data_IF_369957098838
#
_entry.id   IF_369957098838
#
_cell.length_a   1.000
_cell.length_b   1.000
_cell.length_c   1.000
_cell.angle_alpha   90.00
_cell.angle_beta   90.00
_cell.angle_gamma   90.00
#
_symmetry.space_group_name_H-M   'P 1'
#
loop_
_entity.id
_entity.type
_entity.pdbx_description
1 polymer ?
#
# COMPACT_ATOMS: atom_id res chain seq x y z
N UNK A 1 -70.39 7.56 25.38
CA UNK A 1 -71.57 8.04 25.02
C UNK A 1 -70.92 8.29 23.46
N UNK A 2 -71.75 7.14 22.37
CA UNK A 2 -71.85 7.25 21.05
C UNK A 2 -70.61 7.34 20.28
N UNK A 3 -69.51 6.26 19.13
CA UNK A 3 -69.61 5.75 18.64
C UNK A 3 -70.40 6.82 17.07
N UNK A 4 -69.19 6.66 16.25
CA UNK A 4 -69.36 6.94 14.85
C UNK A 4 -68.04 6.30 14.07
N UNK A 5 -68.34 5.04 13.50
CA UNK A 5 -67.57 4.11 12.70
C UNK A 5 -67.83 5.30 11.67
N UNK A 6 -66.61 5.43 11.15
CA UNK A 6 -66.39 5.49 9.09
C UNK A 6 -65.35 4.47 8.85
N UNK A 7 -65.67 3.29 7.65
CA UNK A 7 -65.36 2.83 7.30
C UNK A 7 -64.64 3.41 5.54
N UNK A 8 -63.57 3.36 5.65
CA UNK A 8 -63.08 3.89 4.57
C UNK A 8 -62.02 2.61 3.99
N UNK A 9 -62.42 2.19 2.87
CA UNK A 9 -61.71 1.05 2.42
C UNK A 9 -60.42 1.28 1.48
N UNK A 10 -59.55 0.83 2.04
CA UNK A 10 -58.39 1.15 1.15
C UNK A 10 -58.13 -0.03 0.11
N UNK A 11 -58.13 0.68 -0.90
CA UNK A 11 -57.76 -0.54 -2.50
C UNK A 11 -56.68 -0.25 -2.23
N UNK A 12 -55.46 -1.44 -2.28
CA UNK A 12 -54.36 -1.72 -2.16
C UNK A 12 -54.15 -1.77 -3.98
N UNK A 13 -53.91 -0.61 -4.60
CA UNK A 13 -53.06 -0.86 -5.96
C UNK A 13 -51.99 -1.91 -5.74
N UNK A 14 -51.66 -2.26 -5.83
CA UNK A 14 -50.57 -3.67 -5.92
C UNK A 14 -49.85 -3.26 -7.07
N UNK A 15 -48.81 -1.95 -6.98
CA UNK A 15 -47.73 -1.55 -8.44
C UNK A 15 -47.29 -2.73 -8.14
N UNK A 16 -46.84 -3.65 -8.64
CA UNK A 16 -46.01 -4.75 -9.30
C UNK A 16 -45.17 -3.82 -9.95
N UNK A 17 -44.39 -2.58 -9.35
CA UNK A 17 -42.89 -2.90 -10.12
C UNK A 17 -42.01 -3.50 -10.33
N UNK A 18 -42.13 -3.96 -11.22
CA UNK A 18 -41.24 -5.13 -11.98
C UNK A 18 -39.67 -4.06 -12.28
N UNK A 19 -39.26 -4.41 -11.41
CA UNK A 19 -37.67 -4.10 -11.54
C UNK A 19 -37.25 -5.22 -13.01
N UNK A 20 -36.84 -4.21 -13.76
CA UNK A 20 -36.24 -4.28 -14.90
C UNK A 20 -34.79 -4.89 -14.07
N UNK A 21 -34.74 -5.82 -13.98
CA UNK A 21 -33.32 -6.51 -13.70
C UNK A 21 -31.97 -6.08 -15.44
N UNK A 22 -32.02 -4.81 -15.10
CA UNK A 22 -31.08 -4.29 -16.13
C UNK A 22 -29.71 -5.47 -16.19
N UNK A 23 -29.77 -5.99 -17.05
CA UNK A 23 -28.75 -7.27 -17.38
C UNK A 23 -27.00 -6.20 -17.03
N UNK A 24 -26.39 -7.03 -16.33
CA UNK A 24 -25.42 -6.02 -15.24
C UNK A 24 -24.05 -5.66 -16.80
N UNK A 25 -24.26 -4.13 -16.91
CA UNK A 25 -24.00 -3.18 -17.85
C UNK A 25 -22.14 -3.28 -17.31
N UNK A 26 -21.91 -4.01 -18.20
CA UNK A 26 -20.23 -4.04 -18.40
C UNK A 26 -19.54 -2.92 -18.49
N UNK A 27 -18.75 -2.78 -17.35
CA UNK A 27 -18.04 -1.46 -17.40
C UNK A 27 -17.00 -1.44 -17.87
N UNK A 28 -16.76 -0.65 -18.65
CA UNK A 28 -15.67 -0.47 -19.71
C UNK A 28 -14.78 0.95 -19.29
N UNK A 29 -13.71 0.21 -19.10
CA UNK A 29 -12.46 1.55 -18.03
C UNK A 29 -11.44 1.51 -19.20
N UNK A 30 -11.19 2.76 -18.98
CA UNK A 30 -9.56 3.39 -19.46
C UNK A 30 -8.91 3.32 -18.34
N UNK A 31 -7.52 3.41 -19.06
CA UNK A 31 -6.17 3.69 -18.31
C UNK A 31 -6.55 4.32 -16.92
N UNK A 32 -7.02 5.80 -17.39
CA UNK A 32 -7.44 7.16 -16.77
C UNK A 32 -8.52 6.78 -15.83
N UNK A 33 -9.74 6.44 -16.11
CA UNK A 33 -10.89 5.82 -15.02
C UNK A 33 -10.52 4.43 -14.03
N UNK A 34 -8.98 3.77 -14.70
CA UNK A 34 -8.93 2.77 -13.79
C UNK A 34 -7.83 3.16 -12.62
N UNK A 35 -7.19 3.96 -12.68
CA UNK A 35 -6.07 4.63 -12.17
C UNK A 35 -7.28 5.66 -10.86
N UNK A 36 -8.28 6.13 -11.09
CA UNK A 36 -8.87 7.10 -10.89
C UNK A 36 -9.68 6.33 -9.85
N UNK A 37 -10.14 5.25 -10.03
CA UNK A 37 -10.90 4.49 -9.64
C UNK A 37 -9.98 3.65 -8.42
N UNK A 38 -8.72 3.51 -8.50
CA UNK A 38 -8.17 2.83 -7.78
C UNK A 38 -7.15 3.68 -6.80
N UNK A 39 -7.35 4.51 -7.08
CA UNK A 39 -6.76 5.89 -6.05
C UNK A 39 -7.23 6.03 -5.29
N UNK A 40 -9.10 6.21 -5.20
CA UNK A 40 -10.27 6.54 -4.66
C UNK A 40 -10.59 5.27 -3.77
N UNK A 41 -10.64 4.13 -4.10
CA UNK A 41 -11.43 2.91 -3.80
C UNK A 41 -10.65 2.08 -3.14
N UNK A 42 -9.22 1.63 -3.32
CA UNK A 42 -8.52 0.95 -3.12
C UNK A 42 -8.17 0.68 -1.08
N UNK A 43 -8.12 -0.41 -0.66
CA UNK A 43 -8.18 -0.17 1.20
C UNK A 43 -6.53 0.47 0.99
N UNK A 44 -5.44 -0.34 0.35
CA UNK A 44 -4.06 0.56 0.76
C UNK A 44 -4.28 2.04 0.68
N UNK A 45 -4.59 2.71 -0.22
CA UNK A 45 -4.57 3.69 -0.53
C UNK A 45 -5.14 4.79 0.83
N UNK A 46 -6.62 4.24 1.03
CA UNK A 46 -7.36 4.47 1.97
C UNK A 46 -6.50 4.59 3.76
N UNK A 47 -6.14 3.32 3.59
CA UNK A 47 -5.26 2.74 5.11
C UNK A 47 -3.61 3.85 4.89
N UNK A 48 -3.47 4.36 3.66
CA UNK A 48 -2.15 5.33 4.02
C UNK A 48 -2.57 6.89 4.47
N UNK A 49 -3.94 6.72 4.23
CA UNK A 49 -4.44 8.39 4.53
C UNK A 49 -4.81 8.31 5.72
N UNK A 50 -5.30 7.34 6.50
CA UNK A 50 -5.39 6.66 7.73
C UNK A 50 -4.40 7.46 8.51
N UNK A 51 -3.39 6.64 8.18
CA UNK A 51 -2.01 6.61 8.85
C UNK A 51 -1.33 8.07 9.20
N UNK A 52 -1.59 8.97 7.89
CA UNK A 52 -1.43 10.46 7.91
C UNK A 52 -2.33 11.19 9.36
N UNK A 53 -3.64 10.62 9.73
CA UNK A 53 -4.28 10.98 10.47
C UNK A 53 -3.68 10.69 11.94
N UNK A 54 -3.67 9.43 12.29
CA UNK A 54 -2.93 9.11 13.38
C UNK A 54 -1.51 9.55 13.99
N UNK A 55 -0.78 9.82 12.88
CA UNK A 55 0.15 10.90 12.77
C UNK A 55 0.46 12.48 13.64
N UNK A 56 -1.03 12.55 12.66
CA UNK A 56 -1.27 13.73 13.24
C UNK A 56 -2.06 13.94 14.62
N UNK A 57 -2.89 13.02 15.31
CA UNK A 57 -3.15 12.90 16.73
C UNK A 57 -1.90 12.53 17.50
N UNK A 58 -0.80 11.22 16.80
CA UNK A 58 -0.55 11.48 17.50
C UNK A 58 0.89 13.19 18.10
N UNK A 59 1.26 13.58 16.98
CA UNK A 59 1.51 14.94 17.13
C UNK A 59 0.86 15.37 18.27
N UNK A 60 -0.61 15.89 18.14
CA UNK A 60 -1.19 16.33 18.95
C UNK A 60 -1.17 15.98 20.52
N UNK A 61 -0.75 14.53 20.70
CA UNK A 61 -0.65 14.16 22.00
C UNK A 61 0.38 14.45 22.45
N UNK A 62 1.56 14.81 21.46
CA UNK A 62 3.01 15.22 22.05
C UNK A 62 3.16 16.48 22.47
N UNK A 63 2.35 17.45 21.73
CA UNK A 63 2.05 18.77 21.98
C UNK A 63 1.20 19.20 23.79
N UNK A 64 0.07 17.97 23.92
CA UNK A 64 -0.64 17.78 25.24
C UNK A 64 0.47 17.89 26.52
N UNK A 65 1.78 16.93 26.37
CA UNK A 65 2.91 17.25 26.77
C UNK A 65 3.38 18.81 27.46
N UNK A 66 2.74 19.96 26.88
CA UNK A 66 2.76 21.16 27.07
C UNK A 66 2.20 21.63 27.71
N UNK A 67 0.81 20.84 28.14
CA UNK A 67 -0.41 21.86 29.34
C UNK A 67 -0.02 21.09 30.41
N UNK A 68 -1.07 21.63 31.28
CA UNK A 68 -1.03 21.13 32.68
C UNK A 68 -1.47 19.29 32.88
N UNK A 69 -0.87 18.43 33.59
CA UNK A 69 -1.39 17.12 33.36
C UNK A 69 -1.98 17.26 34.87
N UNK A 70 -3.23 17.26 35.32
CA UNK A 70 -3.84 17.15 36.35
C UNK A 70 -4.44 15.94 36.60
N UNK A 71 -4.15 14.92 38.09
CA UNK A 71 -4.25 13.56 37.88
C UNK A 71 -5.15 13.85 39.46
N UNK A 72 -6.38 12.54 39.44
CA UNK A 72 -7.01 12.35 40.86
C UNK A 72 -6.10 10.81 41.42
N UNK A 73 -5.83 11.10 42.80
CA UNK A 73 -5.51 9.51 43.01
C UNK A 73 -6.37 9.45 44.46
N UNK A 74 -6.55 7.99 44.75
CA UNK A 74 -7.04 7.62 46.14
C UNK A 74 -6.47 6.24 46.34
N UNK A 75 -5.50 6.50 47.54
CA UNK A 75 -5.04 5.04 48.01
C UNK A 75 -5.48 4.55 49.21
N UNK A 76 -5.21 3.13 49.53
CA UNK A 76 -5.57 2.70 50.92
C UNK A 76 -4.44 1.95 51.35
N UNK A 77 -4.51 2.23 52.48
CA UNK A 77 -2.53 1.11 53.20
C UNK A 77 -3.18 0.63 54.15
N UNK A 78 -3.02 -0.52 54.70
CA UNK A 78 -3.27 -1.39 56.15
C UNK A 78 -1.78 -1.73 56.17
N UNK A 79 -1.41 -1.05 57.58
CA UNK A 79 -0.20 -1.15 57.81
C UNK A 79 0.01 -3.14 59.05
N UNK A 80 0.26 -4.24 58.37
CA UNK A 80 -0.02 -5.44 58.55
C UNK A 80 1.05 -5.42 60.09
N UNK A 81 2.45 -4.94 60.30
CA UNK A 81 3.13 -4.49 61.44
C UNK A 81 3.68 -3.20 61.55
N UNK A 82 3.28 -2.37 62.65
CA UNK A 82 3.93 -1.79 63.05
C UNK A 82 5.53 -1.31 62.73
N UNK A 83 6.01 -0.58 62.52
CA UNK A 83 7.55 -0.31 62.53
C UNK A 83 7.70 0.66 64.20
N UNK A 84 8.62 -0.26 65.15
CA UNK A 84 9.45 -0.15 66.17
C UNK A 84 10.37 1.10 66.37
N UNK A 85 10.27 1.91 67.00
CA UNK A 85 11.51 2.92 67.20
C UNK A 85 11.63 2.41 68.45
N UNK A 86 13.02 2.23 68.84
CA UNK A 86 13.47 2.13 69.79
C UNK A 86 14.00 3.59 70.32
N UNK A 87 13.47 4.28 71.77
CA UNK A 87 14.33 5.51 71.93
C UNK A 87 15.15 5.12 73.72
N UNK A 88 15.84 5.51 73.60
CA UNK A 88 16.71 6.00 75.18
C UNK A 88 15.93 6.98 75.96
N UNK A 89 15.19 6.71 77.14
CA UNK A 89 15.18 8.06 78.01
C UNK A 89 15.81 8.13 79.16
N UNK A 90 16.51 8.46 79.65
CA UNK A 90 17.32 8.25 81.02
C UNK A 90 18.30 6.98 81.21
N UNK A 91 18.54 6.31 80.21
CA UNK A 91 19.19 5.02 80.28
C UNK A 91 18.37 3.43 80.60
N UNK A 92 17.53 3.83 79.63
CA UNK A 92 15.91 2.79 79.91
C UNK A 92 15.88 2.88 78.32
N UNK A 93 15.96 1.51 77.51
CA UNK A 93 15.54 1.80 76.03
C UNK A 93 13.70 1.26 76.27
N UNK A 94 13.20 2.23 75.50
CA UNK A 94 11.32 1.67 75.22
C UNK A 94 11.41 1.66 73.77
N UNK A 95 10.68 0.76 73.64
CA UNK A 95 10.17 0.42 72.38
C UNK A 95 8.73 0.64 71.81
N UNK A 96 8.22 1.77 70.69
CA UNK A 96 7.78 2.39 70.65
C UNK A 96 7.00 1.73 69.22
N UNK A 97 5.85 1.53 69.23
CA UNK A 97 4.88 1.18 67.70
C UNK A 97 4.35 2.41 66.91
N UNK A 98 5.61 2.89 66.38
CA UNK A 98 4.82 3.90 65.37
C UNK A 98 4.38 4.01 64.09
N UNK A 99 3.25 4.84 63.80
CA UNK A 99 2.28 4.90 62.60
C UNK A 99 0.66 4.19 63.10
N UNK A 100 0.26 4.35 62.17
CA UNK A 100 -1.26 4.33 62.00
C UNK A 100 -1.41 2.55 61.46
N UNK A 101 -2.22 1.65 62.06
CA UNK A 101 -2.90 0.37 60.92
C UNK A 101 -3.26 1.06 59.74
N UNK A 102 -3.92 2.09 59.55
CA UNK A 102 -4.80 2.09 58.59
C UNK A 102 -4.43 3.74 58.19
N UNK A 103 -4.41 3.99 56.92
CA UNK A 103 -3.52 5.34 55.73
C UNK A 103 -4.71 5.28 54.90
N UNK A 104 -5.63 6.31 54.90
CA UNK A 104 -5.92 7.06 53.37
C UNK A 104 -5.51 8.13 52.63
N UNK A 105 -4.97 7.88 51.57
CA UNK A 105 -4.40 9.32 50.94
C UNK A 105 -5.27 9.22 49.80
N UNK A 106 -5.75 10.60 49.21
CA UNK A 106 -6.68 10.84 48.19
C UNK A 106 -6.35 12.40 47.95
N UNK A 107 -6.59 12.51 46.32
CA UNK A 107 -6.66 13.94 46.31
C UNK A 107 -6.76 14.13 44.58
N UNK A 108 -5.67 15.55 44.53
CA UNK A 108 -5.64 15.66 42.94
C UNK A 108 -4.64 16.72 42.97
N UNK A 109 -3.12 15.76 41.88
CA UNK A 109 -2.49 16.57 41.77
C UNK A 109 -2.11 17.08 40.42
N UNK A 110 -1.31 18.30 40.24
CA UNK A 110 -1.00 18.67 38.75
C UNK A 110 0.55 18.78 38.46
N UNK A 111 1.25 18.76 37.44
CA UNK A 111 2.24 18.78 36.95
C UNK A 111 2.35 19.52 35.77
N UNK A 112 3.54 20.43 35.43
CA UNK A 112 3.17 21.01 34.07
C UNK A 112 4.77 21.18 33.85
N UNK A 113 5.54 20.80 32.92
CA UNK A 113 6.96 21.33 32.52
C UNK A 113 6.55 22.78 32.16
N UNK A 114 7.95 23.88 32.57
CA UNK A 114 7.72 25.05 31.98
C UNK A 114 9.00 24.97 30.98
N UNK A 115 10.46 24.62 31.89
CA UNK A 115 11.31 24.43 30.75
C UNK A 115 12.03 22.97 30.52
N UNK A 116 11.72 22.64 29.08
CA UNK A 116 12.22 20.92 28.62
C UNK A 116 12.47 20.98 27.78
N UNK A 117 13.68 21.17 27.43
CA UNK A 117 14.55 21.36 25.76
C UNK A 117 14.60 19.99 24.92
N UNK A 118 14.46 18.46 25.86
CA UNK A 118 13.91 17.45 25.01
C UNK A 118 12.46 17.27 24.54
N UNK A 119 11.73 17.88 25.55
CA UNK A 119 10.10 18.18 25.18
C UNK A 119 10.21 18.76 24.08
N UNK A 120 10.68 20.05 23.53
CA UNK A 120 10.87 21.01 22.86
C UNK A 120 10.87 20.47 21.66
N UNK A 121 12.44 19.66 21.25
CA UNK A 121 12.82 18.74 19.83
C UNK A 121 11.88 17.78 19.71
N UNK A 122 11.41 17.14 20.57
CA UNK A 122 10.40 16.22 20.59
C UNK A 122 9.22 16.38 19.70
N UNK A 123 8.96 17.37 20.14
CA UNK A 123 7.69 18.18 19.06
C UNK A 123 7.86 18.94 17.90
N UNK A 124 9.05 18.81 17.15
CA UNK A 124 9.91 19.27 16.17
C UNK A 124 9.70 17.76 15.53
N UNK A 125 10.43 16.67 16.36
CA UNK A 125 10.22 15.15 15.41
C UNK A 125 8.91 15.05 15.60
N UNK A 126 8.40 14.87 16.22
CA UNK A 126 6.73 14.69 15.78
C UNK A 126 5.69 15.51 14.53
N UNK A 127 6.71 16.36 14.24
CA UNK A 127 6.03 16.75 12.88
C UNK A 127 6.75 16.36 11.89
N UNK A 128 8.05 16.40 11.88
CA UNK A 128 9.12 15.36 10.85
C UNK A 128 8.15 13.81 10.58
N UNK A 129 7.72 13.36 11.41
CA UNK A 129 6.78 12.17 11.71
C UNK A 129 5.46 12.31 10.51
N UNK A 130 4.50 13.19 11.01
CA UNK A 130 3.67 13.67 9.88
C UNK A 130 4.11 13.91 8.68
N UNK A 131 5.08 15.07 8.38
CA UNK A 131 5.76 14.68 6.80
C UNK A 131 6.20 13.21 6.31
N UNK A 132 6.69 12.53 6.84
CA UNK A 132 7.32 11.51 6.56
C UNK A 132 6.34 10.04 6.05
N UNK A 133 5.04 10.28 7.54
CA UNK A 133 3.90 9.70 6.75
C UNK A 133 3.34 10.20 5.25
N UNK A 134 3.17 11.33 5.03
CA UNK A 134 2.76 11.67 3.80
C UNK A 134 3.63 11.53 2.95
N UNK A 135 4.65 11.61 2.96
CA UNK A 135 5.90 11.11 1.76
C UNK A 135 5.70 9.05 1.64
N UNK A 136 4.68 8.33 2.79
CA UNK A 136 4.52 7.15 2.72
C UNK A 136 3.22 6.93 2.09
N UNK A 137 2.55 8.40 1.81
CA UNK A 137 1.18 8.16 1.26
C UNK A 137 1.43 8.50 -0.18
N UNK A 138 2.07 9.19 -0.44
CA UNK A 138 2.99 9.65 -1.53
C UNK A 138 3.42 8.14 -2.12
N UNK A 139 4.24 7.94 -1.84
CA UNK A 139 4.60 6.29 -2.03
C UNK A 139 3.68 5.20 -2.68
N UNK A 140 2.97 4.92 -1.59
CA UNK A 140 2.11 4.04 -1.58
C UNK A 140 1.05 4.32 -3.49
N UNK A 141 0.32 5.68 -3.17
CA UNK A 141 0.06 5.94 -4.69
C UNK A 141 0.83 6.11 -5.63
N UNK A 142 2.16 6.23 -5.93
CA UNK A 142 3.02 6.02 -7.13
C UNK A 142 2.87 4.11 -7.23
N UNK A 143 2.97 3.59 -6.37
CA UNK A 143 3.20 1.89 -6.42
C UNK A 143 1.82 1.24 -6.57
N UNK A 144 1.08 2.15 -6.46
CA UNK A 144 -0.49 1.50 -7.16
C UNK A 144 -0.99 2.17 -8.37
N UNK A 145 -0.28 3.30 -8.60
CA UNK A 145 -0.23 3.90 -10.39
C UNK A 145 0.44 2.49 -11.03
N UNK A 146 1.67 2.41 -10.72
CA UNK A 146 2.75 1.08 -11.36
C UNK A 146 1.82 -0.06 -11.40
N UNK A 147 1.20 -0.59 -10.69
CA UNK A 147 0.40 -1.66 -10.09
C UNK A 147 -0.46 -2.33 -11.11
N UNK A 148 -1.56 -0.62 -11.03
CA UNK A 148 -2.36 -1.02 -11.99
C UNK A 148 -2.60 -0.41 -13.51
N UNK A 149 -1.51 -0.04 -13.71
CA UNK A 149 -1.36 0.56 -15.25
C UNK A 149 -0.79 -0.85 -15.90
N UNK A 150 0.30 -1.19 -14.84
CA UNK A 150 1.14 -2.93 -15.55
C UNK A 150 -0.58 -4.18 -15.35
N UNK A 151 -1.28 -3.71 -14.40
CA UNK A 151 -1.89 -5.09 -14.68
C UNK A 151 -3.32 -4.66 -15.83
N UNK A 152 -3.39 -3.47 -16.45
CA UNK A 152 -4.60 -3.01 -17.19
C UNK A 152 -3.48 -3.41 -18.76
N UNK A 153 -2.36 -3.12 -18.77
CA UNK A 153 -1.54 -3.41 -19.89
C UNK A 153 -1.50 -5.02 -20.18
N UNK A 154 -1.60 -5.32 -18.94
CA UNK A 154 -1.86 -7.22 -19.15
C UNK A 154 -3.05 -7.54 -19.17
N UNK A 155 -4.24 -6.88 -19.00
CA UNK A 155 -5.46 -7.22 -19.50
C UNK A 155 -5.24 -7.40 -21.35
N UNK A 156 -4.65 -6.01 -21.84
CA UNK A 156 -4.84 -5.91 -23.08
C UNK A 156 -3.92 -7.01 -23.93
N UNK A 157 -2.52 -7.43 -23.13
CA UNK A 157 -2.42 -8.36 -23.73
C UNK A 157 -2.48 -9.83 -23.41
N UNK A 158 -3.28 -10.14 -22.75
CA UNK A 158 -4.29 -10.95 -22.47
C UNK A 158 -5.33 -11.03 -23.48
N UNK A 159 -6.11 -10.43 -23.71
CA UNK A 159 -6.95 -10.21 -24.80
C UNK A 159 -6.59 -10.01 -26.09
N UNK A 160 -5.21 -9.65 -26.36
CA UNK A 160 -5.11 -9.77 -27.68
C UNK A 160 -4.41 -11.29 -28.03
N UNK A 161 -4.22 -11.68 -27.39
CA UNK A 161 -3.37 -13.46 -26.94
C UNK A 161 -4.31 -14.18 -27.47
N UNK A 162 -5.89 -14.11 -26.52
CA UNK A 162 -6.78 -14.76 -26.76
C UNK A 162 -7.68 -14.64 -28.14
N UNK A 163 -7.25 -13.45 -28.56
CA UNK A 163 -7.70 -12.87 -30.22
C UNK A 163 -7.47 -13.67 -31.05
N UNK A 164 -5.81 -14.17 -30.63
CA UNK A 164 -4.80 -14.67 -31.71
C UNK A 164 -5.34 -16.30 -31.30
N UNK A 165 -5.65 -17.04 -30.38
CA UNK A 165 -5.59 -18.09 -30.34
C UNK A 165 -6.64 -18.57 -31.03
N UNK A 166 -8.03 -17.67 -30.68
CA UNK A 166 -9.13 -18.11 -30.96
C UNK A 166 -8.83 -17.70 -33.25
N UNK A 167 -8.33 -17.14 -33.15
CA UNK A 167 -8.07 -17.27 -34.67
C UNK A 167 -7.34 -18.70 -35.52
N UNK A 168 -6.66 -19.02 -34.48
CA UNK A 168 -5.68 -19.76 -34.86
C UNK A 168 -6.59 -21.92 -34.91
N UNK A 169 -7.97 -21.44 -33.79
CA UNK A 169 -8.72 -22.27 -33.69
C UNK A 169 -9.79 -22.16 -34.87
N UNK A 170 -10.01 -20.99 -35.44
CA UNK A 170 -10.92 -21.25 -36.13
C UNK A 170 -10.46 -21.34 -37.57
N UNK A 171 -9.49 -20.86 -37.66
CA UNK A 171 -8.66 -21.23 -38.94
C UNK A 171 -8.58 -22.91 -39.11
N UNK A 172 -8.36 -23.29 -37.61
CA UNK A 172 -7.65 -24.64 -38.19
C UNK A 172 -9.15 -26.05 -38.39
N UNK A 173 -10.55 -24.92 -37.49
CA UNK A 173 -11.80 -25.58 -37.87
C UNK A 173 -12.65 -25.44 -39.46
N UNK A 174 -12.29 -24.49 -39.23
CA UNK A 174 -12.46 -24.16 -41.03
C UNK A 174 -11.72 -25.25 -42.17
N UNK A 175 -10.11 -25.42 -41.94
CA UNK A 175 -9.23 -26.09 -42.86
C UNK A 175 -9.88 -27.86 -42.65
N UNK A 176 -10.43 -27.95 -41.39
CA UNK A 176 -10.56 -29.13 -41.26
C UNK A 176 -12.19 -29.85 -41.47
N UNK A 177 -12.66 -28.53 -41.90
CA UNK A 177 -14.08 -28.80 -42.69
C UNK A 177 -14.07 -29.04 -44.23
N UNK A 178 -12.94 -28.40 -45.10
CA UNK A 178 -12.08 -28.30 -46.28
C UNK A 178 -11.75 -29.79 -46.20
N UNK A 179 -11.01 -30.20 -45.48
CA UNK A 179 -10.09 -32.01 -45.81
C UNK A 179 -10.99 -32.76 -45.61
N UNK A 180 -12.59 -32.98 -44.76
CA UNK A 180 -13.45 -33.77 -44.88
C UNK A 180 -14.20 -33.51 -46.00
N UNK A 181 -14.70 -32.28 -46.35
CA UNK A 181 -15.49 -32.27 -47.89
C UNK A 181 -14.62 -32.97 -49.03
N UNK A 182 -13.32 -32.80 -49.11
CA UNK A 182 -12.01 -32.96 -49.56
C UNK A 182 -11.98 -34.96 -50.38
N UNK A 183 -12.08 -34.91 -48.64
CA UNK A 183 -11.95 -36.64 -48.33
C UNK A 183 -13.08 -37.20 -48.67
N UNK A 184 -14.45 -36.74 -48.57
CA UNK A 184 -15.32 -37.34 -48.91
C UNK A 184 -15.73 -37.48 -50.60
N UNK A 185 -15.34 -36.91 -51.33
CA UNK A 185 -14.95 -36.64 -52.83
C UNK A 185 -13.80 -37.93 -53.32
N UNK A 186 -13.30 -38.40 -52.19
CA UNK A 186 -11.71 -38.50 -52.35
C UNK A 186 -10.37 -38.08 -53.12
N UNK A 187 -10.63 -36.72 -53.13
CA UNK A 187 -9.24 -35.94 -53.12
C UNK A 187 -8.60 -35.90 -52.17
N UNK A 188 -8.32 -36.09 -51.20
CA UNK A 188 -7.60 -36.15 -50.07
C UNK A 188 -7.06 -37.48 -49.34
N UNK A 189 -5.91 -37.75 -48.65
CA UNK A 189 -5.75 -38.99 -47.73
C UNK A 189 -6.13 -38.51 -46.45
N UNK A 190 -6.94 -40.58 -45.92
CA UNK A 190 -6.95 -40.80 -44.41
C UNK A 190 -5.82 -39.69 -43.84
N UNK A 191 -4.62 -39.67 -44.32
CA UNK A 191 -3.97 -39.06 -43.66
C UNK A 191 -4.08 -37.26 -43.26
N UNK A 192 -4.26 -36.97 -44.30
CA UNK A 192 -4.51 -35.60 -44.36
C UNK A 192 -5.59 -35.28 -43.36
N UNK A 193 -7.12 -35.79 -43.32
CA UNK A 193 -7.92 -35.57 -42.43
C UNK A 193 -7.67 -36.14 -41.16
N UNK A 194 -6.66 -37.39 -40.61
CA UNK A 194 -6.26 -37.50 -39.30
C UNK A 194 -5.39 -35.87 -38.77
N UNK A 195 -4.73 -35.82 -39.48
CA UNK A 195 -3.37 -34.31 -39.34
C UNK A 195 -4.38 -33.60 -39.13
N UNK A 196 -5.63 -32.85 -39.81
CA UNK A 196 -6.44 -31.86 -39.62
C UNK A 196 -7.32 -31.71 -38.40
N UNK A 197 -7.72 -33.21 -37.97
CA UNK A 197 -8.30 -32.99 -36.72
C UNK A 197 -7.60 -33.22 -35.65
N UNK A 198 -6.07 -33.66 -35.93
CA UNK A 198 -5.09 -33.17 -34.86
C UNK A 198 -5.11 -31.61 -34.76
N UNK A 199 -4.58 -31.35 -35.74
CA UNK A 199 -4.39 -29.75 -35.46
C UNK A 199 -5.65 -28.82 -34.91
N UNK A 200 -6.96 -29.10 -35.17
CA UNK A 200 -8.24 -28.75 -34.24
C UNK A 200 -7.74 -28.94 -32.67
N UNK A 201 -7.22 -30.24 -32.51
CA UNK A 201 -7.34 -30.50 -31.13
C UNK A 201 -5.77 -29.94 -30.23
N UNK A 202 -5.17 -29.93 -30.90
CA UNK A 202 -3.90 -28.97 -30.63
C UNK A 202 -4.19 -27.47 -30.34
N UNK A 203 -5.11 -27.21 -31.31
CA UNK A 203 -5.43 -25.54 -31.04
C UNK A 203 -6.01 -25.15 -29.78
N UNK A 204 -7.17 -25.98 -29.75
CA UNK A 204 -8.44 -25.64 -28.59
C UNK A 204 -7.92 -25.43 -27.18
N UNK A 205 -6.17 -25.85 -26.56
CA UNK A 205 -5.82 -26.25 -25.52
C UNK A 205 -5.30 -24.76 -25.17
N UNK A 206 -5.16 -23.96 -26.48
CA UNK A 206 -4.12 -22.49 -26.59
C UNK A 206 -5.55 -21.75 -26.23
N UNK A 207 -6.84 -21.81 -27.04
CA UNK A 207 -7.94 -21.12 -27.08
C UNK A 207 -8.33 -20.67 -25.50
N UNK A 208 -8.85 -22.03 -24.81
CA UNK A 208 -8.86 -22.37 -23.80
C UNK A 208 -8.39 -21.19 -22.85
N UNK A 209 -6.94 -21.87 -22.39
CA UNK A 209 -5.75 -21.36 -21.29
C UNK A 209 -6.07 -19.27 -21.99
N UNK A 210 -5.86 -18.92 -23.28
CA UNK A 210 -6.02 -18.20 -23.80
C UNK A 210 -7.38 -17.50 -22.67
N UNK A 211 -8.59 -17.69 -22.90
CA UNK A 211 -9.82 -17.14 -22.49
C UNK A 211 -9.56 -16.83 -20.63
N UNK A 212 -9.29 -18.13 -19.89
CA UNK A 212 -9.43 -18.30 -18.44
C UNK A 212 -7.82 -17.51 -18.16
N UNK A 213 -6.73 -16.61 -19.01
CA UNK A 213 -6.12 -15.62 -19.14
C UNK A 213 -6.24 -14.46 -18.89
N UNK A 214 -7.67 -13.94 -20.00
CA UNK A 214 -8.38 -13.11 -20.01
C UNK A 214 -9.19 -12.48 -18.30
N UNK A 215 -9.69 -13.66 -18.04
CA UNK A 215 -10.62 -13.78 -16.91
C UNK A 215 -9.81 -13.21 -15.63
N UNK A 216 -8.34 -14.08 -16.04
CA UNK A 216 -7.65 -14.14 -14.55
C UNK A 216 -7.33 -12.66 -14.36
N UNK A 217 -6.88 -11.78 -15.34
CA UNK A 217 -5.99 -10.85 -15.99
C UNK A 217 -7.04 -9.73 -14.84
N UNK A 218 -8.44 -9.67 -15.88
CA UNK A 218 -9.72 -8.97 -15.07
C UNK A 218 -9.60 -9.31 -13.81
N UNK A 219 -9.57 -10.60 -13.09
CA UNK A 219 -9.78 -10.38 -11.67
C UNK A 219 -8.69 -9.71 -10.57
N UNK A 220 -7.76 -9.95 -11.03
CA UNK A 220 -6.30 -9.65 -10.71
C UNK A 220 -5.95 -7.65 -10.92
N UNK A 221 -7.12 -7.27 -11.69
CA UNK A 221 -7.52 -5.61 -11.74
C UNK A 221 -8.23 -5.28 -11.22
N UNK A 222 -9.39 -5.82 -11.08
CA UNK A 222 -10.68 -5.77 -9.85
C UNK A 222 -9.84 -5.60 -8.66
N UNK A 223 -9.44 -6.32 -7.94
CA UNK A 223 -8.54 -6.65 -6.85
C UNK A 223 -7.57 -5.15 -6.39
N UNK A 224 -6.74 -4.65 -7.45
CA UNK A 224 -6.52 -3.21 -7.79
C UNK A 224 -6.65 -2.32 -7.57
N UNK A 225 -8.10 -2.35 -8.34
CA UNK A 225 -9.13 -1.52 -8.10
C UNK A 225 -9.59 -1.35 -7.02
N UNK A 226 -9.64 -2.33 -6.02
CA UNK A 226 -10.79 -2.06 -4.74
C UNK A 226 -12.06 -2.34 -5.10
N UNK A 227 -12.53 -2.88 -5.78
CA UNK A 227 -13.86 -2.98 -6.11
C UNK A 227 -14.53 -4.15 -6.41
N UNK A 228 -15.51 -4.91 -6.03
CA UNK A 228 -16.35 -5.98 -6.15
C UNK A 228 -15.95 -6.38 -7.13
N UNK A 229 -15.58 -7.71 -6.93
CA UNK A 229 -14.73 -8.93 -7.40
C UNK A 229 -16.29 -9.50 -8.86
N UNK A 230 -17.30 -9.51 -8.22
CA UNK A 230 -18.63 -9.88 -9.14
C UNK A 230 -19.14 -8.94 -9.78
N UNK A 231 -18.27 -7.36 -10.16
CA UNK A 231 -18.88 -6.69 -10.67
C UNK A 231 -18.01 -7.08 -12.02
N UNK A 232 -19.23 -6.69 -13.12
CA UNK A 232 -18.30 -7.22 -14.69
C UNK A 232 -17.84 -5.84 -15.23
N UNK A 233 -16.59 -5.87 -15.68
CA UNK A 233 -15.37 -4.78 -16.24
C UNK A 233 -14.63 -5.71 -17.74
N UNK A 234 -14.41 -4.41 -18.15
CA UNK A 234 -13.78 -4.44 -19.23
C UNK A 234 -12.96 -3.70 -19.77
N UNK A 235 -11.70 -3.37 -20.43
CA UNK A 235 -10.80 -2.66 -20.55
C UNK A 235 -10.87 -2.03 -21.96
N UNK A 236 -10.61 -0.80 -22.09
CA UNK A 236 -10.65 -0.05 -23.63
C UNK A 236 -9.49 -0.37 -24.39
N UNK A 237 -9.43 -0.06 -25.13
CA UNK A 237 -8.14 -0.23 -26.30
C UNK A 237 -6.93 -1.54 -26.56
N UNK A 238 -6.52 -1.37 -26.89
CA UNK A 238 -5.18 -2.36 -27.93
C UNK A 238 -3.67 -1.75 -27.47
N UNK A 239 -2.87 -2.67 -27.24
CA UNK A 239 -1.08 -2.55 -27.05
C UNK A 239 -0.40 -1.56 -27.82
N UNK A 240 -1.23 -2.25 -29.48
CA UNK A 240 -0.78 -1.51 -30.68
C UNK A 240 -1.17 0.25 -30.34
N UNK A 241 -2.07 0.69 -29.95
CA UNK A 241 -2.39 2.22 -29.46
C UNK A 241 -0.99 2.66 -29.08
N UNK A 242 -0.41 2.20 -28.11
CA UNK A 242 0.87 2.61 -27.61
C UNK A 242 2.59 2.30 -28.04
N UNK A 243 2.19 1.88 -29.65
CA UNK A 243 3.33 1.55 -30.55
C UNK A 243 4.21 2.79 -30.57
N UNK A 244 3.51 3.86 -30.60
CA UNK A 244 4.34 5.30 -30.80
C UNK A 244 5.03 5.94 -30.29
N UNK A 245 5.02 5.11 -28.48
CA UNK A 245 5.27 5.37 -27.49
C UNK A 245 6.81 4.80 -27.29
N UNK A 246 7.55 3.86 -28.14
CA UNK A 246 8.24 3.13 -29.02
C UNK A 246 9.31 3.80 -29.02
N UNK A 247 9.42 4.95 -30.16
CA UNK A 247 10.10 5.56 -30.95
C UNK A 247 10.82 6.80 -30.20
N UNK A 248 10.01 6.87 -28.51
CA UNK A 248 10.36 7.99 -28.14
C UNK A 248 11.67 7.55 -27.49
N UNK A 249 12.77 8.24 -27.78
CA UNK A 249 14.26 7.87 -26.96
C UNK A 249 14.26 8.70 -25.54
N UNK A 250 15.09 7.63 -24.63
CA UNK A 250 15.24 7.66 -23.58
C UNK A 250 16.69 8.05 -23.21
N UNK A 251 17.19 9.22 -22.58
CA UNK A 251 18.61 9.27 -22.73
C UNK A 251 19.17 9.04 -20.90
N UNK A 252 19.84 8.53 -20.58
CA UNK A 252 20.46 8.54 -19.26
C UNK A 252 21.25 9.85 -18.83
N UNK A 253 21.17 10.88 -19.14
CA UNK A 253 21.91 11.99 -19.13
C UNK A 253 20.60 13.19 -18.52
N UNK A 254 19.23 12.88 -18.91
CA UNK A 254 18.19 13.29 -18.37
C UNK A 254 17.90 12.97 -16.79
N UNK A 255 18.31 12.24 -16.48
CA UNK A 255 17.46 11.00 -14.75
C UNK A 255 18.00 11.91 -13.77
N UNK A 256 17.04 12.67 -13.27
CA UNK A 256 17.06 13.33 -11.48
C UNK A 256 16.44 11.97 -10.72
N UNK A 257 16.95 11.80 -9.94
CA UNK A 257 16.35 11.04 -8.56
C UNK A 257 15.98 11.84 -7.43
N UNK A 258 15.56 13.33 -7.94
CA UNK A 258 15.09 14.80 -6.96
C UNK A 258 13.69 13.90 -6.58
N UNK A 259 13.15 13.43 -7.30
CA UNK A 259 11.55 13.11 -6.98
C UNK A 259 11.33 12.50 -6.64
N UNK A 260 12.16 11.40 -6.23
CA UNK A 260 12.06 9.74 -5.68
C UNK A 260 12.12 9.78 -4.50
N UNK A 261 10.88 9.02 -4.33
CA UNK A 261 10.15 8.78 -3.09
C UNK A 261 10.99 8.36 -1.76
N UNK A 262 11.42 7.10 -2.14
CA UNK A 262 11.96 6.43 -1.15
C UNK A 262 13.58 7.44 -0.83
N UNK A 263 13.96 8.34 -1.11
CA UNK A 263 14.83 9.01 -1.21
C UNK A 263 14.80 10.20 -0.30
N UNK A 264 13.46 10.45 -0.87
CA UNK A 264 13.12 11.67 0.34
C UNK A 264 12.21 11.07 1.55
N UNK A 265 11.91 9.73 2.10
CA UNK A 265 11.62 9.09 2.85
C UNK A 265 12.90 9.42 3.65
N UNK A 266 14.43 8.40 3.00
CA UNK A 266 15.18 8.69 4.21
C UNK A 266 16.08 9.89 4.48
N UNK A 267 15.96 11.06 3.29
CA UNK A 267 16.21 12.51 3.82
C UNK A 267 15.35 12.66 4.32
N UNK A 268 14.22 12.38 4.83
CA UNK A 268 13.50 13.17 6.44
C UNK A 268 13.53 12.11 7.58
N UNK A 269 13.89 10.90 7.79
CA UNK A 269 14.58 9.78 8.24
C UNK A 269 15.66 10.11 8.93
N UNK A 270 16.66 11.33 8.28
CA UNK A 270 17.69 11.66 8.24
C UNK A 270 17.53 12.70 9.27
N UNK A 271 16.64 13.65 8.93
CA UNK A 271 15.93 14.36 10.05
C UNK A 271 15.95 14.30 11.08
N UNK A 272 15.17 13.49 11.11
CA UNK A 272 14.30 12.89 12.16
C UNK A 272 15.46 11.86 12.91
N UNK A 273 16.29 11.49 12.67
CA UNK A 273 17.70 11.09 13.61
C UNK A 273 18.61 12.18 14.01
N UNK A 274 18.56 13.19 13.36
CA UNK A 274 19.69 14.61 13.50
C UNK A 274 18.78 14.72 15.31
N UNK A 275 16.96 15.31 14.81
CA UNK A 275 16.61 15.11 16.01
C UNK A 275 16.48 14.11 17.25
N UNK A 276 16.48 13.22 16.99
CA UNK A 276 16.90 11.93 18.05
C UNK A 276 18.02 12.27 19.01
N UNK A 277 19.24 12.82 18.11
CA UNK A 277 20.47 12.73 18.41
C UNK A 277 20.89 13.89 19.31
N UNK A 278 20.02 15.18 19.12
CA UNK A 278 19.85 16.49 19.71
C UNK A 278 19.08 16.20 20.91
N UNK A 279 18.21 15.59 20.63
CA UNK A 279 17.13 15.15 22.09
C UNK A 279 17.77 14.32 23.07
N UNK A 280 19.19 13.17 22.37
CA UNK A 280 19.92 12.78 23.33
C UNK A 280 21.07 13.05 23.93
N UNK A 281 21.92 14.42 23.28
CA UNK A 281 22.34 15.83 23.79
C UNK A 281 21.91 16.57 24.67
N UNK A 282 20.57 17.07 25.22
CA UNK A 282 19.68 17.89 25.70
C UNK A 282 19.63 17.28 26.67
N UNK A 283 19.96 15.72 26.75
CA UNK A 283 19.27 14.79 28.21
C UNK A 283 20.16 15.17 29.59
N UNK A 284 21.49 16.10 29.10
CA UNK A 284 21.98 16.96 29.83
C UNK A 284 21.79 18.49 30.48
N UNK A 285 20.45 18.58 30.07
CA UNK A 285 20.39 20.47 30.11
C UNK A 285 19.25 20.19 31.50
N UNK A 286 19.10 21.42 32.44
CA UNK A 286 18.55 21.48 33.17
C UNK A 286 17.08 21.20 32.78
N UNK A 287 15.66 20.77 33.34
CA UNK A 287 14.54 20.93 33.30
C UNK A 287 14.06 21.57 34.63
N UNK A 288 12.93 22.24 34.38
CA UNK A 288 12.15 23.22 34.89
C UNK A 288 10.32 22.68 34.84
N UNK A 289 9.96 22.43 36.10
CA UNK A 289 8.49 21.94 36.19
C UNK A 289 7.94 22.98 37.33
N UNK A 290 6.45 22.93 37.01
CA UNK A 290 5.52 23.64 37.92
C UNK A 290 5.05 22.14 38.81
N UNK A 291 4.86 22.03 40.10
CA UNK A 291 4.13 20.63 40.61
C UNK A 291 3.10 21.35 41.47
N UNK A 292 2.04 21.03 41.76
CA UNK A 292 0.48 21.36 42.84
C UNK A 292 -0.20 20.60 43.11
N UNK A 293 -0.69 19.97 44.22
CA UNK A 293 -1.55 19.17 44.86
C UNK A 293 -1.95 19.87 45.93
N UNK A 294 -3.65 19.02 45.81
CA UNK A 294 -4.19 19.44 47.33
C UNK A 294 -4.55 18.16 47.63
N UNK A 295 -4.19 17.28 48.42
CA UNK A 295 -4.59 16.49 48.82
C UNK A 295 -5.09 16.15 51.01
N UNK A 296 -6.25 14.49 51.01
CA UNK A 296 -6.53 14.43 51.99
C UNK A 296 -5.60 13.49 52.52
N UNK A 297 -5.58 13.26 53.70
CA UNK A 297 -4.59 12.35 54.62
C UNK A 297 -5.63 11.61 55.81
N UNK A 298 -6.58 10.37 55.79
CA UNK A 298 -6.65 9.93 56.79
C UNK A 298 -5.95 8.84 57.44
N UNK A 299 -5.39 9.11 58.94
CA UNK A 299 -4.91 7.68 59.68
C UNK A 299 -5.65 7.84 60.68
N UNK A 300 -5.74 6.22 61.07
CA UNK A 300 -6.38 5.65 62.04
C UNK A 300 -5.86 3.87 62.27
N UNK A 301 -6.37 4.21 63.86
CA UNK A 301 -6.12 2.50 64.50
C UNK A 301 -7.56 2.45 64.90
N UNK A 302 -8.57 2.53 64.53
CA UNK A 302 -10.00 2.15 64.56
C UNK A 302 -10.76 2.44 63.44
N UNK A 303 -11.56 1.34 62.77
CA UNK A 303 -12.30 1.84 61.81
C UNK A 303 -12.83 3.28 61.50
N UNK A 304 -13.28 4.35 62.25
CA UNK A 304 -13.59 5.44 62.10
C UNK A 304 -13.02 6.11 60.97
N UNK A 305 -13.01 5.74 59.49
CA UNK A 305 -12.41 6.65 58.46
C UNK A 305 -13.32 7.65 57.47
N UNK A 306 -14.86 7.14 57.61
CA UNK A 306 -15.34 8.22 57.21
C UNK A 306 -15.67 9.35 57.48
N UNK A 307 -15.81 9.11 59.14
CA UNK A 307 -15.81 10.70 60.13
C UNK A 307 -15.00 12.10 59.37
N UNK A 308 -15.97 13.44 58.90
CA UNK A 308 -15.35 14.23 58.44
C UNK A 308 -13.68 14.63 59.15
N UNK A 309 -13.65 14.75 60.28
CA UNK A 309 -12.51 14.97 61.51
C UNK A 309 -11.36 13.97 61.31
N UNK A 310 -11.39 12.94 60.52
CA UNK A 310 -10.47 12.32 60.47
C UNK A 310 -9.66 12.59 59.18
N UNK A 311 -9.97 13.20 58.56
CA UNK A 311 -9.57 13.65 57.03
C UNK A 311 -8.85 15.63 57.11
N UNK A 312 -7.55 14.85 56.74
CA UNK A 312 -6.89 16.09 57.34
C UNK A 312 -5.98 16.65 55.78
N UNK A 313 -6.58 18.01 55.36
CA UNK A 313 -6.33 18.55 54.12
C UNK A 313 -5.08 18.97 53.76
N UNK A 314 -4.23 18.87 52.68
CA UNK A 314 -2.58 19.12 53.04
C UNK A 314 -2.63 20.11 51.28
N UNK A 315 -2.18 20.95 50.91
CA UNK A 315 -2.10 21.71 49.86
C UNK A 315 -0.55 22.21 49.64
N UNK A 316 -0.17 22.12 48.46
CA UNK A 316 1.03 22.98 47.97
C UNK A 316 1.13 23.39 46.95
N UNK A 317 1.91 24.29 46.52
CA UNK A 317 2.42 24.26 45.16
C UNK A 317 4.05 24.97 45.40
N UNK A 318 4.86 24.38 44.13
CA UNK A 318 5.84 24.38 44.10
C UNK A 318 6.56 24.47 42.58
N UNK A 319 7.55 25.02 42.44
CA UNK A 319 9.04 24.99 41.10
C UNK A 319 10.11 23.66 41.48
N UNK A 320 10.05 23.06 40.43
CA UNK A 320 10.72 21.77 40.55
C UNK A 320 12.16 22.11 39.20
N UNK A 321 13.03 22.07 40.14
CA UNK A 321 14.56 22.06 39.20
C UNK A 321 14.72 20.94 39.38
N UNK A 322 14.82 20.30 37.96
CA UNK A 322 15.92 19.12 38.03
C UNK A 322 17.72 19.27 37.26
N UNK A 323 18.36 19.50 37.84
CA UNK A 323 19.84 19.40 37.17
C UNK A 323 20.43 17.83 37.10
N UNK A 324 20.53 17.14 35.97
CA UNK A 324 21.15 15.72 35.88
C UNK A 324 22.89 15.87 36.25
N UNK A 325 23.31 16.02 36.89
CA UNK A 325 24.92 16.25 37.35
C UNK A 325 25.62 14.60 37.07
N UNK A 326 25.19 13.54 37.27
CA UNK A 326 26.17 12.16 37.00
C UNK A 326 25.07 11.50 36.21
N UNK A 327 25.41 10.53 35.97
CA UNK A 327 24.27 9.47 35.39
C UNK A 327 25.06 7.84 34.69
N UNK A 328 26.77 7.80 35.56
CA UNK A 328 27.24 7.26 34.81
C UNK A 328 27.51 7.24 33.28
N UNK A 329 27.85 6.31 32.57
CA UNK A 329 27.90 6.13 30.75
C UNK A 329 27.05 5.78 30.12
N UNK A 330 25.52 6.08 30.63
CA UNK A 330 24.48 6.29 30.32
C UNK A 330 23.84 7.26 29.00
N UNK A 331 24.72 8.10 29.14
CA UNK A 331 23.91 9.34 28.27
C UNK A 331 24.97 9.59 27.44
N UNK A 332 26.26 9.22 27.44
CA UNK A 332 27.41 8.87 26.57
C UNK A 332 26.89 8.07 25.87
N UNK A 333 26.71 6.91 26.39
CA UNK A 333 26.15 5.65 25.52
C UNK A 333 25.16 6.12 24.38
N UNK A 334 24.01 6.87 25.10
CA UNK A 334 22.97 6.99 24.33
C UNK A 334 23.34 8.15 23.41
N UNK A 335 24.12 9.07 23.52
CA UNK A 335 24.80 9.90 22.10
C UNK A 335 25.58 9.09 21.27
N UNK A 336 26.32 8.15 21.48
CA UNK A 336 26.51 7.23 20.88
C UNK A 336 26.27 5.98 19.94
N UNK A 337 25.45 5.75 20.62
CA UNK A 337 24.20 4.96 19.42
C UNK A 337 23.25 5.52 19.17
N UNK A 338 22.62 6.72 19.23
CA UNK A 338 22.19 7.97 18.46
C UNK A 338 23.21 8.28 17.07
N UNK A 339 24.55 8.77 17.04
CA UNK A 339 25.11 8.76 16.12
C UNK A 339 25.68 8.19 15.05
N UNK A 340 25.51 6.62 15.63
CA UNK A 340 25.40 5.06 14.79
C UNK A 340 24.47 5.06 13.55
N UNK A 341 23.37 5.38 14.87
CA UNK A 341 22.11 5.16 13.82
C UNK A 341 21.80 5.89 12.66
N UNK A 342 22.55 7.23 13.09
CA UNK A 342 22.29 8.64 11.60
C UNK A 342 23.86 8.03 10.99
N UNK A 343 24.58 7.52 11.08
CA UNK A 343 25.40 7.13 9.93
C UNK A 343 25.40 5.99 9.76
N UNK A 344 24.53 5.02 10.32
CA UNK A 344 23.74 4.06 9.47
C UNK A 344 23.04 4.36 8.31
N UNK A 345 22.47 5.31 8.48
CA UNK A 345 21.11 5.57 7.72
C UNK A 345 22.03 6.03 6.61
N UNK A 346 22.50 7.28 6.37
CA UNK A 346 23.78 8.07 5.71
C UNK A 346 24.26 6.62 4.53
N UNK A 347 25.00 5.37 5.30
CA UNK A 347 25.07 4.69 4.47
C UNK A 347 24.07 4.02 3.61
N UNK A 348 23.09 3.24 4.16
CA UNK A 348 21.59 3.34 4.03
C UNK A 348 21.36 4.09 2.73
N UNK A 349 21.12 5.07 2.56
CA UNK A 349 20.90 5.94 1.86
C UNK A 349 21.89 5.81 0.42
N UNK A 350 23.22 5.77 0.62
CA UNK A 350 23.73 6.09 -0.46
C UNK A 350 23.75 4.53 -1.38
N UNK A 351 23.73 3.21 -0.13
CA UNK A 351 22.82 1.82 -0.84
C UNK A 351 21.88 1.77 -1.91
N UNK A 352 20.55 2.86 -1.65
CA UNK A 352 19.22 2.88 -1.93
C UNK A 352 19.49 3.69 -3.26
N UNK A 353 20.49 4.44 -3.21
CA UNK A 353 21.06 5.28 -4.70
C UNK A 353 21.40 4.36 -5.49
N UNK A 354 22.15 3.85 -5.39
CA UNK A 354 23.21 2.64 -6.03
C UNK A 354 22.07 2.15 -6.65
N UNK A 355 20.94 1.34 -5.66
CA UNK A 355 20.23 0.16 -6.45
C UNK A 355 19.55 1.02 -7.17
N UNK A 356 18.78 2.40 -7.16
CA UNK A 356 17.54 3.02 -8.20
C UNK A 356 18.62 3.27 -9.33
N UNK A 357 20.02 3.44 -9.01
CA UNK A 357 20.93 3.93 -10.62
C UNK A 357 20.74 2.21 -11.33
N UNK A 358 21.30 1.26 -10.57
CA UNK A 358 21.18 0.20 -11.49
C UNK A 358 19.75 -0.26 -11.73
N UNK A 359 18.77 -0.14 -10.95
CA UNK A 359 17.29 -0.30 -11.52
C UNK A 359 17.29 0.25 -13.30
N UNK A 360 17.41 2.23 -13.26
CA UNK A 360 17.00 2.95 -13.85
C UNK A 360 17.80 2.25 -15.51
N UNK A 361 19.42 1.67 -14.93
CA UNK A 361 20.10 1.47 -16.09
C UNK A 361 18.95 0.13 -16.46
N UNK A 362 18.72 -0.91 -15.99
CA UNK A 362 18.50 -1.96 -16.17
C UNK A 362 16.79 -1.98 -17.30
N UNK A 363 15.63 -0.98 -16.63
CA UNK A 363 14.65 -0.41 -17.19
C UNK A 363 15.29 0.03 -18.97
N UNK A 364 16.03 1.08 -18.92
CA UNK A 364 16.45 1.45 -20.29
C UNK A 364 16.78 0.49 -21.04
N UNK A 365 17.73 -0.53 -20.19
CA UNK A 365 18.08 -1.36 -21.46
C UNK A 365 16.88 -2.60 -21.77
N UNK A 366 15.57 -2.95 -21.04
CA UNK A 366 14.40 -3.55 -20.94
C UNK A 366 13.60 -2.92 -22.26
N UNK A 367 13.67 -1.67 -22.14
CA UNK A 367 12.83 -1.08 -23.12
C UNK A 367 13.75 -0.71 -24.70
N UNK A 368 15.20 -0.36 -24.40
CA UNK A 368 15.60 -0.60 -25.76
C UNK A 368 15.74 -1.89 -26.21
N UNK A 369 15.93 -3.20 -25.51
CA UNK A 369 15.84 -4.18 -26.23
C UNK A 369 14.20 -4.55 -26.74
N UNK A 370 13.06 -4.50 -26.01
CA UNK A 370 11.79 -4.38 -26.50
C UNK A 370 11.14 -3.82 -27.65
N UNK A 371 12.00 -2.68 -27.68
CA UNK A 371 11.85 -1.79 -28.76
C UNK A 371 12.65 -2.71 -30.70
N UNK A 372 13.77 -2.67 -30.39
CA UNK A 372 14.62 -3.88 -31.19
C UNK A 372 13.87 -5.20 -31.71
N UNK A 373 13.01 -5.77 -30.37
CA UNK A 373 12.36 -7.25 -30.56
C UNK A 373 11.38 -6.87 -31.44
N UNK A 374 10.29 -5.82 -30.79
CA UNK A 374 9.03 -4.89 -31.56
C UNK A 374 9.64 -5.05 -32.81
N UNK A 375 10.53 -4.62 -33.29
CA UNK A 375 11.12 -4.16 -34.76
C UNK A 375 11.27 -5.75 -36.01
N UNK A 376 11.86 -6.36 -34.73
CA UNK A 376 12.38 -7.78 -35.38
C UNK A 376 11.07 -8.47 -35.61
N UNK A 377 10.18 -8.38 -34.78
CA UNK A 377 8.95 -8.97 -34.41
C UNK A 377 8.02 -8.65 -35.66
N UNK A 378 7.78 -7.49 -36.03
CA UNK A 378 6.99 -6.69 -36.68
C UNK A 378 7.06 -7.40 -38.07
N UNK A 379 8.34 -7.27 -38.58
CA UNK A 379 9.17 -7.56 -39.81
C UNK A 379 9.13 -8.97 -40.25
N UNK A 380 8.29 -9.85 -38.82
CA UNK A 380 8.51 -11.66 -39.33
C UNK A 380 7.71 -11.68 -39.55
N UNK A 381 6.14 -10.90 -38.52
CA UNK A 381 4.81 -11.04 -39.05
C UNK A 381 4.47 -10.63 -40.09
N UNK A 382 4.94 -9.56 -40.88
CA UNK A 382 4.46 -9.52 -42.20
C UNK A 382 5.07 -10.89 -43.37
N UNK A 383 6.32 -11.33 -43.22
CA UNK A 383 7.05 -12.32 -43.53
C UNK A 383 5.93 -13.42 -43.46
N UNK A 384 5.64 -13.95 -42.31
CA UNK A 384 5.30 -15.26 -41.62
C UNK A 384 3.59 -15.47 -42.42
N UNK A 385 3.00 -13.88 -42.60
CA UNK A 385 1.50 -13.63 -42.80
C UNK A 385 1.35 -14.04 -44.46
N UNK A 386 2.71 -13.46 -45.24
CA UNK A 386 2.96 -13.84 -46.58
C UNK A 386 3.17 -15.67 -46.65
N UNK A 387 4.58 -15.88 -46.04
CA UNK A 387 4.65 -17.20 -45.86
C UNK A 387 3.24 -18.21 -45.52
N UNK A 388 2.58 -18.19 -44.81
CA UNK A 388 0.92 -18.38 -44.55
C UNK A 388 -0.04 -18.46 -45.30
N UNK A 389 -0.06 -17.18 -46.23
CA UNK A 389 -0.98 -17.10 -47.62
C UNK A 389 -0.48 -17.92 -48.60
N UNK A 390 0.72 -17.97 -49.21
CA UNK A 390 1.30 -18.81 -49.87
C UNK A 390 1.15 -20.16 -49.65
N UNK A 391 1.03 -20.85 -48.35
CA UNK A 391 1.54 -22.10 -47.70
C UNK A 391 -0.36 -22.44 -48.49
N UNK A 392 -1.17 -21.97 -47.67
CA UNK A 392 -2.75 -21.79 -48.51
C UNK A 392 -2.87 -21.94 -49.68
N UNK A 393 -2.68 -21.12 -50.29
CA UNK A 393 -3.20 -20.76 -51.88
C UNK A 393 -2.58 -22.07 -52.68
N UNK A 394 -1.12 -22.70 -51.98
CA UNK A 394 -0.54 -24.03 -52.89
C UNK A 394 -1.05 -24.98 -52.41
N UNK A 395 -1.96 -25.15 -51.12
CA UNK A 395 -2.42 -26.28 -50.81
C UNK A 395 -4.06 -26.50 -51.41
N UNK A 396 -4.43 -25.42 -51.99
CA UNK A 396 -6.20 -24.78 -52.59
C UNK A 396 -5.32 -25.53 -53.48
N UNK A 397 -4.33 -25.61 -54.73
CA UNK A 397 -4.31 -25.93 -55.78
C UNK A 397 -3.41 -27.14 -56.30
N UNK A 398 -3.45 -28.25 -54.90
CA UNK A 398 -3.12 -29.27 -54.88
C UNK A 398 -1.43 -29.52 -54.74
N UNK A 399 -0.49 -28.40 -54.65
CA UNK A 399 0.60 -28.04 -54.71
C UNK A 399 1.42 -27.96 -53.37
N UNK A 400 0.62 -28.12 -52.12
CA UNK A 400 1.22 -27.65 -51.00
C UNK A 400 0.70 -28.91 -50.14
N UNK A 401 1.27 -29.15 -49.06
CA UNK A 401 0.77 -30.09 -47.75
C UNK A 401 0.19 -29.33 -46.90
N UNK A 402 -0.81 -30.04 -46.14
CA UNK A 402 -1.52 -29.62 -44.85
C UNK A 402 -0.16 -29.26 -43.60
N UNK A 403 1.32 -30.09 -44.05
CA UNK A 403 1.90 -29.70 -42.89
C UNK A 403 2.26 -28.42 -43.08
N UNK A 404 2.37 -28.11 -44.48
CA UNK A 404 2.90 -26.70 -44.83
C UNK A 404 2.55 -25.57 -44.40
N UNK A 405 0.77 -25.44 -44.01
CA UNK A 405 0.13 -24.55 -43.69
C UNK A 405 0.17 -25.02 -42.29
N UNK A 406 0.32 -25.56 -41.87
CA UNK A 406 0.65 -25.49 -40.03
C UNK A 406 1.38 -25.22 -39.52
N UNK A 407 2.50 -25.48 -40.08
CA UNK A 407 4.25 -24.82 -39.97
C UNK A 407 4.18 -23.28 -40.14
N UNK A 408 3.44 -22.57 -41.61
CA UNK A 408 3.51 -21.25 -41.49
C UNK A 408 2.33 -20.73 -40.20
N UNK A 409 1.35 -21.24 -39.70
CA UNK A 409 0.54 -20.80 -38.74
C UNK A 409 1.06 -20.54 -37.71
N UNK A 410 1.85 -21.98 -37.22
CA UNK A 410 3.09 -21.75 -36.06
C UNK A 410 3.62 -20.71 -35.97
N UNK A 411 4.48 -20.10 -37.31
CA UNK A 411 5.47 -19.41 -37.36
C UNK A 411 4.51 -17.88 -37.38
N UNK A 412 3.69 -17.79 -38.23
CA UNK A 412 2.95 -16.89 -37.55
C UNK A 412 2.32 -16.27 -36.21
N UNK A 413 1.80 -17.28 -35.73
CA UNK A 413 1.52 -17.00 -33.96
C UNK A 413 2.66 -16.19 -33.49
N UNK A 414 3.76 -17.42 -33.36
CA UNK A 414 4.79 -17.29 -32.92
C UNK A 414 5.33 -15.20 -32.91
N UNK A 415 5.07 -15.24 -34.13
CA UNK A 415 6.14 -13.85 -34.54
C UNK A 415 4.92 -12.93 -33.49
N UNK A 416 3.60 -12.96 -33.94
CA UNK A 416 2.43 -12.28 -33.39
C UNK A 416 2.68 -11.98 -31.93
N UNK A 417 2.93 -13.22 -31.25
CA UNK A 417 2.83 -12.89 -30.00
C UNK A 417 4.10 -12.46 -29.45
N UNK A 418 5.48 -12.56 -29.77
CA UNK A 418 6.64 -11.59 -29.29
C UNK A 418 5.98 -10.75 -30.11
N UNK A 419 5.38 -10.02 -30.95
CA UNK A 419 5.75 -8.49 -31.34
C UNK A 419 4.46 -8.13 -30.10
N UNK A 420 3.54 -8.53 -29.77
CA UNK A 420 2.76 -8.09 -29.05
C UNK A 420 3.19 -8.24 -27.68
N UNK A 421 4.28 -9.15 -26.99
CA UNK A 421 4.92 -9.50 -25.60
C UNK A 421 6.22 -7.97 -25.62
N UNK A 422 6.23 -7.94 -26.74
CA UNK A 422 7.84 -7.30 -26.97
C UNK A 422 7.23 -5.64 -26.31
N UNK A 423 5.72 -5.06 -27.29
CA UNK A 423 5.16 -4.18 -26.49
C UNK A 423 4.97 -3.96 -25.35
N UNK A 424 4.38 -4.61 -24.67
CA UNK A 424 4.00 -5.25 -23.39
C UNK A 424 5.29 -4.99 -22.34
N UNK A 425 6.22 -5.65 -22.47
CA UNK A 425 7.90 -5.64 -22.19
C UNK A 425 7.94 -4.19 -21.82
N UNK A 426 8.24 -3.17 -23.07
CA UNK A 426 8.34 -1.89 -23.38
C UNK A 426 7.70 -0.98 -22.30
N UNK A 427 6.43 -1.13 -22.61
CA UNK A 427 5.59 -0.78 -21.29
C UNK A 427 5.48 -0.74 -19.59
N UNK A 428 5.65 -2.19 -19.46
CA UNK A 428 5.95 -2.36 -18.14
C UNK A 428 7.03 -1.67 -17.77
N UNK A 429 8.29 -1.95 -18.45
CA UNK A 429 9.69 -1.08 -18.21
C UNK A 429 9.70 0.21 -18.26
N UNK A 430 8.93 0.77 -18.82
CA UNK A 430 8.81 2.72 -18.81
C UNK A 430 8.06 3.01 -17.44
N UNK A 431 6.59 1.94 -17.23
CA UNK A 431 5.89 2.32 -15.92
C UNK A 431 7.07 2.07 -14.84
N UNK A 432 7.39 0.80 -14.65
CA UNK A 432 8.62 1.12 -13.53
C UNK A 432 9.73 1.87 -13.59
N UNK A 433 10.15 2.79 -14.62
CA UNK A 433 11.22 3.75 -14.69
C UNK A 433 10.45 5.02 -14.59
N UNK A 434 9.16 5.48 -14.40
CA UNK A 434 8.72 6.85 -14.41
C UNK A 434 8.18 6.16 -12.61
N UNK A 435 7.84 5.12 -12.32
CA UNK A 435 7.99 5.20 -11.08
C UNK A 435 9.35 5.59 -10.14
N UNK A 436 10.66 4.78 -10.29
CA UNK A 436 11.65 5.43 -10.30
C UNK A 436 12.14 7.16 -9.78
N UNK A 437 11.64 7.14 -10.94
CA UNK A 437 11.70 9.25 -11.11
C UNK A 437 10.92 9.83 -10.53
N UNK A 438 9.97 9.08 -10.34
CA UNK A 438 8.78 9.59 -8.93
C UNK A 438 7.90 10.91 -9.57
N UNK A 439 7.97 10.86 -11.28
CA UNK A 439 7.31 11.91 -12.30
C UNK A 439 5.67 11.93 -12.38
N UNK A 440 5.04 11.94 -11.54
CA UNK A 440 3.67 11.45 -10.95
C UNK A 440 3.36 12.95 -10.67
N UNK A 441 2.71 13.42 -11.42
CA UNK A 441 2.28 15.19 -10.98
C UNK A 441 0.62 14.36 -10.16
N UNK A 442 0.51 14.48 -9.29
CA UNK A 442 -0.82 14.69 -8.10
C UNK A 442 -1.49 16.25 -8.26
N UNK A 443 -2.30 15.95 -8.88
CA UNK A 443 -3.40 17.24 -8.38
C UNK A 443 -3.23 17.47 -7.00
N UNK A 444 -3.08 18.21 -6.25
CA UNK A 444 -2.94 18.72 -4.94
C UNK A 444 -4.12 18.88 -4.37
N UNK A 445 -5.52 17.69 -4.02
CA UNK A 445 -6.60 18.15 -3.62
C UNK A 445 -6.49 18.49 -1.96
N UNK A 446 -4.99 19.45 -1.99
CA UNK A 446 -5.41 19.67 -0.50
C UNK A 446 -4.75 21.06 -0.27
N UNK A 447 -5.39 21.74 -1.31
CA UNK A 447 -5.82 23.38 -1.05
C UNK A 447 -7.18 23.49 -0.65
N UNK A 448 -7.33 23.28 0.97
CA UNK A 448 -8.83 23.90 1.57
C UNK A 448 -8.23 23.67 3.03
#
# INVERSE_FOLDING_TARGET
>A
MRRFLLMLGFVTASVAVMAQEQAPQKLMLSLEQALEIALSENPTIKIADQQIEIKRYAKQGTYAALYPQIDATASYQRVIKKQTMSMDFGGQTQTIKVGSDNSFNGGIAMGMPVINAQLWESLKLSALDVELAVEQARSSRIDMIEQVTKAYYGVLLAKESYSLFQRVYDNAVSNNELVKQRHNVGQVSDYDLISSNVSVQNALPNMIEGEYAVVLSLWNLKALLGIDLEKEIDVVGSLMHYVSLLDKGYQLSQIDLQNNSALKQLDMQEQMLERALKISKLANVPSLSINAAYLYTALGNDGKFFVKEAWNPYSYAGLQLNIPIFAGTKRRAATREATLNLNNLQLQRQNVERQLRVGIVQYLNNMQASVKKYHASAATVDQAQHGYDIAVKRYDVGRGTLVDIDNSQVALTQAELGRNQAVYNFLTAKVSLDKILGDYEFENENKK
#
